data_IF_529878060881
#
_entry.id   IF_529878060881
#
_cell.length_a   1.000
_cell.length_b   1.000
_cell.length_c   1.000
_cell.angle_alpha   90.00
_cell.angle_beta   90.00
_cell.angle_gamma   90.00
#
_symmetry.space_group_name_H-M   'P 1'
#
loop_
_entity.id
_entity.type
_entity.pdbx_description
1 polymer ?
#
# COMPACT_ATOMS: atom_id res chain seq x y z
N UNK A 1 -21.50 10.92 -8.61
CA UNK A 1 -21.73 9.29 -8.68
C UNK A 1 -23.26 9.68 -8.89
N UNK A 2 -23.90 9.30 -9.81
CA UNK A 2 -24.94 8.89 -9.56
C UNK A 2 -25.65 7.19 -9.59
N UNK A 3 -25.44 7.11 -8.86
CA UNK A 3 -25.35 4.93 -8.21
C UNK A 3 -25.59 4.44 -8.72
N UNK A 4 -24.73 4.27 -10.31
CA UNK A 4 -24.78 2.99 -11.47
C UNK A 4 -24.67 1.81 -11.06
N UNK A 5 -24.93 1.16 -11.47
CA UNK A 5 -25.13 -0.04 -10.95
C UNK A 5 -23.82 -1.54 -11.33
N UNK A 6 -23.38 -2.15 -10.86
CA UNK A 6 -22.54 -2.74 -10.87
C UNK A 6 -22.36 -3.03 -12.14
N UNK A 7 -23.32 -3.94 -12.83
CA UNK A 7 -23.18 -4.96 -14.36
C UNK A 7 -22.71 -3.26 -15.31
N UNK A 8 -23.76 -2.30 -15.74
CA UNK A 8 -23.34 -1.33 -15.85
C UNK A 8 -21.85 -0.89 -15.51
N UNK A 9 -21.61 -0.42 -14.67
CA UNK A 9 -19.78 -0.41 -14.51
C UNK A 9 -19.16 -1.29 -14.66
N UNK A 10 -18.91 -2.40 -14.84
CA UNK A 10 -18.41 -3.66 -15.68
C UNK A 10 -18.21 -3.35 -16.66
N UNK A 11 -19.93 -3.14 -17.66
CA UNK A 11 -19.81 -3.14 -18.98
C UNK A 11 -19.07 -1.66 -19.65
N UNK A 12 -19.18 -0.57 -18.95
CA UNK A 12 -18.63 0.69 -18.88
C UNK A 12 -16.89 0.69 -19.19
N UNK A 13 -16.22 0.08 -18.42
CA UNK A 13 -15.12 -0.24 -18.01
C UNK A 13 -14.60 -1.28 -19.13
N UNK A 14 -15.51 -2.08 -19.48
CA UNK A 14 -14.87 -3.05 -20.61
C UNK A 14 -15.05 -2.28 -22.52
N UNK A 15 -15.72 -1.27 -22.20
CA UNK A 15 -16.21 -0.65 -23.83
C UNK A 15 -15.10 0.01 -23.39
N UNK A 16 -14.17 0.74 -22.29
CA UNK A 16 -12.99 1.78 -22.29
C UNK A 16 -11.98 0.83 -22.51
N UNK A 17 -11.89 -0.19 -22.38
CA UNK A 17 -11.05 -1.36 -22.87
C UNK A 17 -11.05 -1.52 -24.02
N UNK A 18 -11.74 -2.23 -24.16
CA UNK A 18 -12.22 -2.21 -26.44
C UNK A 18 -11.50 -1.10 -26.69
N UNK A 19 -12.02 -0.20 -26.43
CA UNK A 19 -11.73 1.16 -26.99
C UNK A 19 -10.55 1.56 -27.31
N UNK A 20 -9.65 1.47 -26.37
CA UNK A 20 -8.49 1.52 -26.31
C UNK A 20 -7.47 0.96 -27.17
N UNK A 21 -8.16 -0.61 -27.80
CA UNK A 21 -7.02 -1.61 -28.34
C UNK A 21 -6.70 -0.84 -29.65
N UNK A 22 -7.63 -0.26 -30.32
CA UNK A 22 -7.11 0.73 -31.52
C UNK A 22 -6.05 1.71 -31.75
N UNK A 23 -5.81 1.80 -30.26
CA UNK A 23 -4.48 3.21 -29.70
C UNK A 23 -3.60 2.08 -29.65
N UNK A 24 -3.29 0.83 -28.79
CA UNK A 24 -2.54 0.05 -28.70
C UNK A 24 -2.20 -0.58 -29.70
N UNK A 25 -2.73 -1.16 -30.85
CA UNK A 25 -2.36 -1.51 -32.63
C UNK A 25 -1.75 -0.41 -33.31
N UNK A 26 -1.61 0.63 -32.64
CA UNK A 26 -1.29 1.80 -33.37
C UNK A 26 0.02 2.48 -32.98
N UNK A 27 0.34 1.83 -31.57
CA UNK A 27 1.77 1.95 -31.06
C UNK A 27 2.52 0.67 -31.11
N UNK A 28 1.48 -0.59 -31.07
CA UNK A 28 2.28 -1.38 -31.94
C UNK A 28 3.28 -1.10 -33.44
N UNK A 29 2.34 -0.86 -34.31
CA UNK A 29 2.26 -0.31 -35.79
C UNK A 29 3.84 0.65 -35.67
N UNK A 30 3.73 1.82 -34.81
CA UNK A 30 4.83 2.30 -34.86
C UNK A 30 6.41 1.91 -34.28
N UNK A 31 6.07 1.14 -33.29
CA UNK A 31 6.99 0.14 -32.87
C UNK A 31 7.83 -0.51 -33.78
N UNK A 32 7.25 -1.27 -34.65
CA UNK A 32 7.54 -2.04 -35.90
C UNK A 32 7.97 -1.32 -36.99
N UNK A 33 7.80 -0.07 -36.91
CA UNK A 33 8.17 0.98 -38.28
C UNK A 33 9.35 1.31 -37.46
N UNK A 34 9.54 2.15 -36.92
CA UNK A 34 10.94 2.82 -36.03
C UNK A 34 11.43 2.47 -34.40
N UNK A 35 10.57 1.65 -34.38
CA UNK A 35 11.54 1.16 -32.53
C UNK A 35 12.60 0.52 -32.33
N UNK A 36 12.96 1.13 -31.75
CA UNK A 36 14.54 0.45 -31.68
C UNK A 36 14.65 -0.62 -30.39
N UNK A 37 15.67 -1.34 -30.85
CA UNK A 37 16.18 -2.34 -29.74
C UNK A 37 16.19 -2.27 -28.58
N UNK A 38 15.60 -3.33 -27.30
CA UNK A 38 15.38 -3.00 -26.12
C UNK A 38 16.93 -3.29 -25.61
N UNK A 39 17.38 -2.42 -24.78
CA UNK A 39 18.73 -3.13 -23.66
C UNK A 39 18.18 -4.46 -23.36
N UNK A 40 19.47 -5.45 -23.89
CA UNK A 40 19.26 -6.72 -23.14
C UNK A 40 20.17 -6.95 -21.51
N UNK A 41 18.79 -6.51 -21.01
CA UNK A 41 18.86 -6.73 -19.24
C UNK A 41 18.41 -8.17 -18.56
N UNK A 42 19.47 -8.78 -18.03
CA UNK A 42 19.54 -10.20 -17.08
C UNK A 42 18.67 -9.07 -15.76
N UNK A 43 17.56 -9.85 -15.22
CA UNK A 43 17.96 -9.82 -14.01
C UNK A 43 18.82 -10.48 -12.80
N UNK A 44 18.91 -10.20 -11.85
CA UNK A 44 19.91 -11.04 -11.15
C UNK A 44 18.79 -12.26 -10.74
N UNK A 45 19.17 -13.37 -10.50
CA UNK A 45 18.35 -14.25 -10.01
C UNK A 45 18.79 -14.42 -8.55
N UNK A 46 18.26 -14.67 -7.91
CA UNK A 46 18.79 -15.29 -6.00
C UNK A 46 18.70 -16.75 -6.21
N UNK A 47 19.55 -17.09 -5.17
CA UNK A 47 19.78 -18.51 -5.18
C UNK A 47 18.59 -19.58 -4.63
N UNK A 48 17.70 -20.24 -5.32
CA UNK A 48 17.18 -21.34 -5.06
C UNK A 48 17.07 -22.32 -3.65
N UNK A 49 18.30 -21.90 -3.82
CA UNK A 49 18.15 -23.09 -1.99
C UNK A 49 18.14 -21.93 -0.49
N UNK A 50 18.33 -20.43 -0.96
CA UNK A 50 18.11 -19.81 -0.30
C UNK A 50 16.62 -19.77 0.40
N UNK A 51 15.60 -19.60 -0.60
CA UNK A 51 14.38 -19.77 -0.77
C UNK A 51 13.91 -21.48 0.05
N UNK A 52 14.67 -22.28 -0.22
CA UNK A 52 14.51 -23.48 0.12
C UNK A 52 14.60 -23.61 1.71
N UNK A 53 16.07 -22.84 2.22
CA UNK A 53 15.71 -22.76 3.28
C UNK A 53 15.79 -21.92 4.73
N UNK A 54 15.44 -20.55 4.38
CA UNK A 54 14.29 -20.08 4.63
C UNK A 54 12.90 -20.22 4.82
N UNK A 55 12.46 -21.17 3.80
CA UNK A 55 11.14 -21.61 4.22
C UNK A 55 10.84 -22.35 5.38
N UNK A 56 12.24 -23.69 5.11
CA UNK A 56 12.17 -24.74 6.37
C UNK A 56 12.50 -23.95 7.74
N UNK A 57 13.41 -22.85 7.42
CA UNK A 57 13.53 -22.02 9.30
C UNK A 57 12.46 -21.27 9.64
N UNK A 58 11.63 -20.63 8.68
CA UNK A 58 10.92 -19.84 8.75
C UNK A 58 9.75 -19.34 9.16
N UNK A 59 9.21 -20.95 8.20
CA UNK A 59 7.96 -21.07 7.72
C UNK A 59 7.12 -21.28 8.80
N UNK A 60 7.12 -22.53 9.66
CA UNK A 60 6.23 -22.52 10.89
C UNK A 60 6.33 -21.78 11.91
N UNK A 61 7.12 -20.40 12.17
CA UNK A 61 7.51 -18.94 12.88
C UNK A 61 6.13 -17.95 12.21
N UNK A 62 6.37 -17.87 11.13
CA UNK A 62 6.06 -16.88 10.24
C UNK A 62 4.28 -17.27 10.57
N UNK A 63 3.53 -18.71 10.08
CA UNK A 63 2.52 -19.46 10.24
C UNK A 63 1.66 -19.08 11.91
N UNK A 64 3.07 -19.30 12.58
CA UNK A 64 2.52 -18.49 14.19
C UNK A 64 2.61 -17.18 14.39
N UNK A 65 3.48 -16.59 13.93
CA UNK A 65 2.84 -15.10 13.49
C UNK A 65 1.96 -14.57 13.47
N UNK A 66 1.25 -14.91 12.03
CA UNK A 66 0.29 -14.57 11.37
C UNK A 66 -0.95 -14.70 12.11
N UNK A 67 -1.17 -15.93 12.88
CA UNK A 67 -1.98 -15.71 14.02
C UNK A 67 -2.68 -14.58 14.93
N UNK A 68 -1.53 -13.69 15.13
CA UNK A 68 -1.28 -12.50 16.51
C UNK A 68 -2.16 -11.92 15.65
N UNK A 69 -3.61 -11.28 16.42
CA UNK A 69 -4.86 -10.50 16.02
C UNK A 69 -4.00 -9.01 16.09
N UNK A 70 -3.28 -8.27 16.77
CA UNK A 70 -3.42 -7.21 17.23
C UNK A 70 -2.29 -6.83 16.08
N UNK A 71 -2.07 -5.39 15.25
CA UNK A 71 -1.33 -5.12 14.35
C UNK A 71 0.29 -5.42 15.28
N UNK A 72 0.48 -4.58 16.30
CA UNK A 72 1.75 -4.00 16.94
C UNK A 72 2.90 -5.23 16.77
N UNK A 73 2.40 -6.37 17.86
CA UNK A 73 2.34 -7.34 18.33
C UNK A 73 3.21 -8.34 17.31
N UNK A 74 2.01 -8.56 16.59
CA UNK A 74 2.42 -9.45 15.53
C UNK A 74 3.69 -8.94 14.07
N UNK A 75 3.84 -7.28 14.09
CA UNK A 75 4.87 -6.86 13.25
C UNK A 75 6.31 -7.15 13.94
N UNK A 76 6.38 -7.14 15.40
CA UNK A 76 7.44 -7.33 16.35
C UNK A 76 7.85 -8.87 15.95
N UNK A 77 7.10 -9.88 15.88
CA UNK A 77 7.11 -10.74 16.08
C UNK A 77 7.70 -11.06 14.57
N UNK A 78 7.43 -10.42 13.74
CA UNK A 78 7.80 -10.77 12.32
C UNK A 78 9.14 -10.47 12.14
N UNK A 79 9.32 -9.35 12.52
CA UNK A 79 10.88 -8.60 12.94
C UNK A 79 11.93 -9.46 13.43
N UNK A 80 11.16 -10.27 14.66
CA UNK A 80 12.50 -10.81 15.70
C UNK A 80 12.36 -11.95 14.83
N UNK A 81 11.71 -12.90 14.23
CA UNK A 81 11.84 -13.79 12.66
C UNK A 81 12.64 -14.03 12.08
N UNK A 82 12.83 -12.77 11.46
CA UNK A 82 13.42 -12.17 10.72
C UNK A 82 14.94 -12.03 10.75
N UNK A 83 15.10 -11.54 11.80
CA UNK A 83 16.49 -12.07 12.82
C UNK A 83 16.87 -12.91 13.01
N UNK A 84 15.84 -13.88 13.47
CA UNK A 84 16.21 -15.43 14.00
C UNK A 84 16.94 -15.95 12.59
N UNK A 85 16.11 -15.97 11.10
CA UNK A 85 16.38 -16.74 10.35
C UNK A 85 17.84 -16.30 9.53
N UNK A 86 18.04 -15.02 9.43
CA UNK A 86 19.30 -14.32 9.26
C UNK A 86 20.19 -14.74 9.67
N UNK A 87 20.34 -14.28 10.91
CA UNK A 87 21.72 -14.95 11.84
C UNK A 87 21.77 -16.42 12.08
N UNK A 88 20.62 -17.33 11.91
CA UNK A 88 20.54 -18.84 11.72
C UNK A 88 21.66 -19.16 10.38
N UNK A 89 20.97 -18.58 8.61
CA UNK A 89 21.40 -18.87 7.68
C UNK A 89 23.06 -18.02 7.00
N UNK A 90 23.49 -16.85 8.00
CA UNK A 90 24.61 -16.11 7.57
C UNK A 90 25.71 -16.87 7.46
N UNK A 91 26.04 -17.99 8.18
CA UNK A 91 26.98 -19.16 7.86
C UNK A 91 27.06 -19.76 6.91
N UNK A 92 25.93 -20.09 6.22
CA UNK A 92 25.39 -21.03 5.15
C UNK A 92 25.70 -20.31 3.88
N UNK A 93 25.18 -19.47 3.59
CA UNK A 93 25.28 -17.95 2.33
C UNK A 93 25.67 -16.85 2.75
N UNK A 94 27.47 -16.89 3.35
CA UNK A 94 28.40 -15.75 3.71
C UNK A 94 27.78 -14.49 2.23
N UNK A 95 27.89 -13.42 3.19
CA UNK A 95 27.44 -12.08 1.74
C UNK A 95 26.23 -12.00 1.23
N UNK A 96 25.22 -12.67 1.36
CA UNK A 96 23.88 -13.37 0.88
C UNK A 96 22.96 -12.29 1.53
N UNK A 97 22.85 -11.97 2.86
CA UNK A 97 21.95 -11.14 3.70
C UNK A 97 20.63 -10.67 3.32
N UNK A 98 21.47 -9.70 1.97
CA UNK A 98 19.96 -9.13 1.57
C UNK A 98 18.91 -9.93 0.60
N UNK A 99 19.54 -11.17 -0.01
CA UNK A 99 18.57 -12.86 -0.39
C UNK A 99 18.30 -13.33 0.50
N UNK A 100 18.16 -13.21 1.56
CA UNK A 100 17.82 -14.06 2.86
C UNK A 100 16.79 -12.95 3.34
N UNK A 101 16.77 -11.98 3.18
CA UNK A 101 16.32 -11.01 3.97
C UNK A 101 14.78 -10.53 3.01
N UNK A 102 15.19 -10.76 1.31
CA UNK A 102 14.00 -11.05 0.50
C UNK A 102 13.37 -12.06 0.35
N UNK A 103 13.69 -13.29 0.44
CA UNK A 103 13.06 -14.67 0.31
C UNK A 103 12.16 -14.66 1.62
N UNK A 104 12.92 -14.12 3.06
CA UNK A 104 11.81 -14.09 4.15
C UNK A 104 10.43 -13.30 3.80
N UNK A 105 10.79 -12.04 3.48
CA UNK A 105 9.69 -11.15 3.01
C UNK A 105 8.33 -11.81 1.98
N UNK A 106 9.08 -12.83 1.30
CA UNK A 106 8.36 -13.32 0.13
C UNK A 106 7.78 -14.42 1.24
N UNK A 107 8.32 -15.29 2.00
CA UNK A 107 8.12 -16.39 2.61
C UNK A 107 6.49 -15.96 3.16
N UNK A 108 6.65 -14.81 4.44
CA UNK A 108 5.65 -14.25 5.21
C UNK A 108 4.73 -13.32 4.31
N UNK A 109 4.80 -12.89 3.06
CA UNK A 109 4.09 -12.36 2.13
C UNK A 109 2.96 -13.80 1.93
N UNK A 110 3.82 -15.00 0.52
CA UNK A 110 2.97 -15.66 0.55
C UNK A 110 2.25 -16.43 1.35
N UNK A 111 2.82 -16.61 2.62
CA UNK A 111 2.08 -17.26 3.98
C UNK A 111 0.90 -16.38 4.20
N UNK A 112 0.99 -15.52 4.44
CA UNK A 112 -0.26 -14.58 5.11
C UNK A 112 -1.37 -15.11 3.99
N UNK A 113 -1.00 -14.41 2.03
CA UNK A 113 -1.69 -14.25 1.12
C UNK A 113 -2.66 -15.90 1.71
N UNK A 114 -1.45 -16.94 1.27
CA UNK A 114 -2.52 -18.30 1.72
C UNK A 114 -3.21 -18.60 2.94
N UNK A 115 -3.17 -18.35 4.19
CA UNK A 115 -3.93 -18.31 5.09
C UNK A 115 -5.37 -17.17 4.86
N UNK A 116 -5.28 -16.53 4.51
CA UNK A 116 -6.39 -15.23 4.12
C UNK A 116 -7.24 -15.77 3.13
N UNK A 117 -6.52 -16.41 1.91
CA UNK A 117 -7.69 -16.67 0.94
C UNK A 117 -8.13 -18.60 1.17
N UNK A 118 -7.07 -19.52 2.00
CA UNK A 118 -7.77 -20.42 2.12
C UNK A 118 -8.73 -20.95 3.72
N UNK A 119 -8.40 -20.03 4.44
CA UNK A 119 -8.94 -19.96 5.89
C UNK A 119 -10.14 -19.05 5.54
N UNK A 120 -10.23 -18.36 4.48
CA UNK A 120 -10.71 -17.00 4.31
C UNK A 120 -11.11 -16.27 5.37
N UNK A 121 -10.54 -16.37 6.29
CA UNK A 121 -9.83 -14.79 7.55
C UNK A 121 -8.84 -13.81 7.07
N UNK A 122 -8.93 -12.49 7.57
CA UNK A 122 -8.13 -11.89 7.45
C UNK A 122 -6.98 -11.59 8.78
N UNK A 123 -5.84 -11.22 8.43
CA UNK A 123 -4.83 -11.32 9.71
C UNK A 123 -5.56 -11.01 10.93
N UNK A 124 -6.40 -9.87 10.87
CA UNK A 124 -7.38 -9.49 12.12
C UNK A 124 -8.34 -9.82 12.53
N UNK A 125 -8.53 -11.37 12.65
CA UNK A 125 -9.60 -12.51 12.56
C UNK A 125 -11.02 -11.79 12.10
N UNK A 126 -10.98 -10.59 11.18
CA UNK A 126 -12.10 -10.41 10.62
C UNK A 126 -12.43 -11.60 9.70
N UNK A 127 -13.66 -11.66 8.43
CA UNK A 127 -14.19 -12.09 7.31
C UNK A 127 -14.13 -11.23 6.48
N UNK A 128 -13.89 -11.32 5.33
CA UNK A 128 -14.22 -10.76 3.76
C UNK A 128 -15.02 -9.31 3.85
N UNK A 129 -16.29 -9.59 4.48
CA UNK A 129 -17.09 -8.51 4.26
C UNK A 129 -17.48 -7.45 5.91
N UNK A 130 -16.71 -7.83 6.92
CA UNK A 130 -16.87 -7.10 8.39
C UNK A 130 -15.71 -6.05 7.88
N UNK A 131 -16.22 -4.75 7.68
CA UNK A 131 -15.77 -3.08 8.26
C UNK A 131 -15.02 -3.37 9.45
N UNK A 132 -13.77 -2.44 9.46
CA UNK A 132 -12.85 -2.50 11.00
C UNK A 132 -14.21 -1.27 11.48
N UNK A 133 -14.00 -1.13 12.74
CA UNK A 133 -14.67 -0.20 13.79
C UNK A 133 -14.85 1.18 13.52
N UNK A 134 -15.50 1.90 12.88
CA UNK A 134 -15.23 3.33 12.43
C UNK A 134 -15.90 4.25 13.78
N UNK A 135 -15.04 5.24 14.35
CA UNK A 135 -15.67 5.71 15.27
C UNK A 135 -15.43 7.47 14.75
N UNK A 136 -16.33 8.58 14.38
CA UNK A 136 -16.41 9.87 14.44
C UNK A 136 -16.39 10.87 15.08
N UNK A 137 -15.72 12.07 15.55
CA UNK A 137 -16.08 12.72 16.86
C UNK A 137 -16.11 14.14 15.88
N UNK A 138 -17.13 15.19 15.89
CA UNK A 138 -17.32 16.34 15.30
C UNK A 138 -16.77 17.74 16.41
N UNK A 139 -16.30 18.89 15.73
CA UNK A 139 -15.98 19.70 16.41
C UNK A 139 -14.74 20.00 17.24
N UNK A 140 -13.92 18.97 17.20
CA UNK A 140 -12.99 18.63 18.17
C UNK A 140 -12.04 20.14 18.41
N UNK A 141 -11.97 20.75 17.36
CA UNK A 141 -11.03 21.65 17.38
C UNK A 141 -11.66 23.10 17.58
N UNK A 142 -11.84 23.80 18.67
CA UNK A 142 -12.75 25.07 18.61
C UNK A 142 -12.02 26.30 18.05
N UNK A 143 -11.18 26.86 16.81
CA UNK A 143 -11.00 27.49 16.48
C UNK A 143 -10.62 27.27 14.85
N UNK A 144 -10.93 26.22 14.25
CA UNK A 144 -11.39 26.09 12.76
C UNK A 144 -12.53 26.08 12.44
N UNK A 145 -13.13 26.15 11.36
CA UNK A 145 -14.44 26.57 10.85
C UNK A 145 -14.78 24.99 10.90
N UNK A 146 -14.46 24.29 10.64
CA UNK A 146 -14.93 22.65 10.77
C UNK A 146 -13.91 21.91 11.05
N UNK A 147 -13.96 20.48 12.34
CA UNK A 147 -13.28 19.70 12.46
C UNK A 147 -13.83 18.52 12.80
N UNK A 148 -13.35 17.44 12.68
CA UNK A 148 -13.66 16.28 12.57
C UNK A 148 -12.65 14.85 13.31
N UNK A 149 -12.71 14.06 14.12
CA UNK A 149 -11.66 13.06 14.29
C UNK A 149 -12.42 11.67 13.83
N UNK A 150 -11.36 10.82 12.59
CA UNK A 150 -12.26 9.83 11.95
C UNK A 150 -11.29 8.98 12.72
N UNK A 151 -11.76 7.48 13.28
CA UNK A 151 -10.70 6.49 13.60
C UNK A 151 -11.21 4.90 12.81
N UNK A 152 -10.44 4.51 12.31
CA UNK A 152 -11.22 2.98 11.98
C UNK A 152 -10.13 1.77 12.25
N UNK A 153 -10.58 1.59 13.38
CA UNK A 153 -9.79 0.46 14.14
C UNK A 153 -8.55 1.09 14.71
N UNK A 154 -7.27 0.33 14.23
CA UNK A 154 -6.17 1.43 14.33
C UNK A 154 -5.74 2.70 13.97
N UNK A 155 -6.38 3.15 12.85
CA UNK A 155 -5.86 4.32 11.76
C UNK A 155 -6.95 5.57 12.78
N UNK A 156 -6.41 6.70 12.00
CA UNK A 156 -6.74 8.04 13.00
C UNK A 156 -6.61 8.71 11.97
N UNK A 157 -7.38 9.93 11.88
CA UNK A 157 -7.33 10.94 11.28
C UNK A 157 -8.01 12.38 11.68
N UNK A 158 -7.29 13.29 11.57
CA UNK A 158 -7.57 14.26 11.97
C UNK A 158 -7.81 15.45 10.59
N UNK A 159 -9.57 15.66 10.51
CA UNK A 159 -9.77 16.32 9.08
C UNK A 159 -10.22 17.83 9.76
N UNK A 160 -9.77 18.59 9.43
CA UNK A 160 -9.83 20.22 9.50
C UNK A 160 -10.55 21.41 8.50
N UNK A 161 -11.38 21.98 8.36
CA UNK A 161 -11.86 22.82 7.37
C UNK A 161 -12.22 23.67 7.18
N UNK A 162 -11.31 24.97 6.66
CA UNK A 162 -11.46 26.35 6.47
C UNK A 162 -11.77 27.19 5.40
N UNK A 163 -12.91 27.57 5.84
CA UNK A 163 -13.31 28.45 4.74
C UNK A 163 -12.72 30.12 4.37
N UNK A 164 -12.65 29.96 3.42
CA UNK A 164 -11.84 31.69 2.84
C UNK A 164 -12.86 32.21 1.64
N UNK A 165 -12.30 33.54 1.53
CA UNK A 165 -12.76 33.88 0.40
C UNK A 165 -12.19 33.60 -0.73
N UNK A 166 -12.37 34.91 -2.03
CA UNK A 166 -11.82 34.83 -3.30
C UNK A 166 -10.22 35.18 -3.38
N UNK A 167 -10.22 35.51 -1.86
CA UNK A 167 -8.60 36.42 -2.12
C UNK A 167 -7.60 35.04 -1.75
N UNK A 168 -8.11 34.23 -1.19
CA UNK A 168 -7.52 33.00 -0.37
C UNK A 168 -7.39 32.24 -1.33
N UNK A 169 -8.04 31.83 -2.68
CA UNK A 169 -8.28 30.98 -3.75
C UNK A 169 -6.75 30.87 -4.38
N UNK A 170 -5.74 29.99 -4.13
CA UNK A 170 -4.58 29.37 -5.20
C UNK A 170 -4.62 29.97 -6.46
N UNK A 171 -4.01 30.79 -6.75
CA UNK A 171 -3.61 31.24 -8.13
C UNK A 171 -2.55 30.11 -8.48
N UNK A 172 -3.00 29.66 -9.75
CA UNK A 172 -1.85 28.89 -10.62
C UNK A 172 -1.32 29.22 -11.90
N UNK A 173 0.05 29.89 -12.03
CA UNK A 173 0.83 29.97 -12.90
C UNK A 173 1.19 29.36 -14.00
N UNK A 174 0.50 28.59 -14.79
CA UNK A 174 1.35 27.67 -15.45
C UNK A 174 2.00 28.05 -16.77
N UNK A 175 2.43 27.04 -17.58
CA UNK A 175 3.17 27.21 -18.81
C UNK A 175 1.94 27.82 -20.24
N UNK A 176 0.34 27.26 -19.96
CA UNK A 176 -0.09 26.92 -20.77
C UNK A 176 -1.55 28.16 -20.28
N UNK A 177 -1.81 28.31 -19.26
CA UNK A 177 -3.08 28.96 -18.65
C UNK A 177 -2.76 29.35 -17.18
N UNK A 178 -3.38 30.63 -16.88
CA UNK A 178 -3.21 30.94 -14.89
C UNK A 178 -4.60 31.11 -15.15
N UNK A 179 -4.98 29.87 -13.80
CA UNK A 179 -6.02 29.70 -13.37
C UNK A 179 -6.10 29.98 -11.70
N UNK A 180 -7.62 30.08 -11.08
CA UNK A 180 -7.52 29.67 -9.45
C UNK A 180 -8.11 28.62 -9.41
N UNK A 181 -7.75 28.11 -8.04
CA UNK A 181 -8.05 26.81 -7.99
C UNK A 181 -8.97 26.90 -6.50
N UNK A 182 -10.13 27.23 -6.03
CA UNK A 182 -11.29 27.55 -5.34
C UNK A 182 -11.37 26.52 -4.06
N UNK A 183 -10.65 25.15 -4.14
CA UNK A 183 -10.65 24.14 -3.37
C UNK A 183 -9.05 23.38 -3.35
N UNK A 184 -8.93 23.50 -1.91
CA UNK A 184 -7.31 22.94 -1.60
C UNK A 184 -7.34 21.94 -0.97
N UNK A 185 -6.72 20.91 -0.78
CA UNK A 185 -6.77 19.49 0.06
C UNK A 185 -5.14 19.33 0.08
N UNK A 186 -4.81 19.46 1.55
CA UNK A 186 -3.58 19.20 1.85
C UNK A 186 -3.95 17.62 2.64
N UNK A 187 -3.30 16.90 2.11
CA UNK A 187 -2.82 15.35 3.03
C UNK A 187 -1.60 15.53 3.60
N UNK A 188 -1.56 15.47 4.90
CA UNK A 188 -0.15 14.58 5.82
C UNK A 188 -0.59 13.36 6.47
N UNK A 189 0.40 12.72 6.22
CA UNK A 189 0.37 10.82 6.72
C UNK A 189 1.52 10.86 8.34
N UNK A 190 0.94 12.14 9.28
CA UNK A 190 1.75 11.61 10.41
C UNK A 190 2.02 9.98 11.45
N UNK A 191 3.09 9.66 11.89
CA UNK A 191 3.18 8.39 12.28
C UNK A 191 1.72 8.00 13.01
N UNK A 192 1.29 8.85 13.95
CA UNK A 192 0.00 8.46 15.41
C UNK A 192 -1.12 8.00 14.40
N UNK A 193 -1.10 8.67 13.27
CA UNK A 193 -2.39 7.89 12.30
C UNK A 193 -2.68 6.77 12.22
N UNK A 194 -1.55 5.75 12.13
CA UNK A 194 -0.97 4.56 12.18
C UNK A 194 -0.76 3.72 14.06
N UNK A 195 -0.35 4.76 14.62
CA UNK A 195 -0.17 4.25 16.22
C UNK A 195 0.87 4.01 16.38
N UNK A 196 2.13 4.43 15.64
CA UNK A 196 3.50 4.92 15.66
C UNK A 196 3.88 6.15 16.57
N UNK A 197 4.90 5.80 17.43
CA UNK A 197 5.40 7.07 17.99
C UNK A 197 6.49 7.54 17.06
N UNK A 198 6.91 7.96 16.12
CA UNK A 198 8.09 9.17 15.67
C UNK A 198 8.19 10.29 15.51
N UNK A 199 9.71 10.85 15.37
CA UNK A 199 9.30 11.97 15.17
C UNK A 199 8.97 12.30 13.42
N UNK A 200 7.86 13.74 13.61
CA UNK A 200 6.81 14.65 12.80
C UNK A 200 8.35 14.70 11.45
N UNK A 201 8.43 14.54 10.54
CA UNK A 201 9.71 14.92 9.42
C UNK A 201 8.95 15.93 8.57
N UNK A 202 9.29 16.64 8.21
CA UNK A 202 9.04 17.87 7.41
C UNK A 202 8.53 17.30 6.38
N UNK A 203 9.11 15.76 5.51
CA UNK A 203 8.83 15.51 4.61
C UNK A 203 7.79 14.45 4.12
N UNK A 204 7.42 14.33 5.37
CA UNK A 204 5.79 13.60 5.51
C UNK A 204 4.59 14.70 5.08
#
# INVERSE_FOLDING_TARGET
AEEMGEADMIAAIQFGHKAVQGVLDLIEKIREAVGKEKWAFEAPKRDERIDARVKEVGLSKVIEACNIAEKHPRYDRFSEIKKEVVAELAGEFPEQEGDIKSAYEDLRYNTMRAQVLDDKRRVDGRDYKTVRPIAIEVGLLPRVHGSSLFTRGETQGIVTTTLGTRQDEQKIDGLIEEFYKPFILHYNFPPYSVGETKFLDRKS
#
